data_IF_028101878072
#
_entry.id   IF_028101878072
#
_cell.length_a   1.000
_cell.length_b   1.000
_cell.length_c   1.000
_cell.angle_alpha   90.00
_cell.angle_beta   90.00
_cell.angle_gamma   90.00
#
_symmetry.space_group_name_H-M   'P 1'
#
loop_
_entity.id
_entity.type
_entity.pdbx_description
1 polymer ?
#
# COMPACT_ATOMS: atom_id res chain seq x y z
N UNK A 1 -7.73 -7.30 -85.60
CA UNK A 1 -7.75 -7.89 -84.49
C UNK A 1 -6.62 -7.63 -83.42
N UNK A 2 -7.32 -6.56 -82.14
CA UNK A 2 -6.06 -5.88 -81.73
C UNK A 2 -5.99 -6.79 -79.84
N UNK A 3 -4.91 -7.68 -80.06
CA UNK A 3 -5.26 -8.31 -79.07
C UNK A 3 -4.54 -7.54 -77.62
N UNK A 4 -5.63 -7.32 -76.63
CA UNK A 4 -5.32 -6.47 -75.31
C UNK A 4 -4.82 -7.98 -74.40
N UNK A 5 -3.32 -7.34 -74.15
CA UNK A 5 -2.82 -8.46 -73.10
C UNK A 5 -3.23 -7.94 -71.52
N UNK A 6 -3.69 -8.41 -70.64
CA UNK A 6 -4.43 -8.38 -69.30
C UNK A 6 -2.78 -8.61 -68.68
N UNK A 7 -2.33 -7.97 -67.47
CA UNK A 7 -1.74 -7.54 -66.85
C UNK A 7 -1.94 -7.68 -65.36
N UNK A 8 -2.26 -9.02 -64.57
CA UNK A 8 -2.23 -9.04 -63.65
C UNK A 8 -1.38 -8.66 -62.69
N UNK A 9 -1.62 -7.86 -62.19
CA UNK A 9 -0.97 -7.03 -60.79
C UNK A 9 -0.96 -8.15 -59.56
N UNK A 10 -0.24 -8.87 -59.15
CA UNK A 10 0.14 -9.51 -58.16
C UNK A 10 0.38 -8.98 -56.68
N UNK A 11 -0.68 -8.24 -56.08
CA UNK A 11 -0.54 -7.64 -54.49
C UNK A 11 -0.61 -8.74 -53.55
N UNK A 12 1.02 -8.64 -53.33
CA UNK A 12 1.42 -9.67 -51.87
C UNK A 12 0.83 -8.35 -51.01
N UNK A 13 0.15 -9.01 -49.95
CA UNK A 13 -0.13 -8.11 -48.82
C UNK A 13 0.95 -8.61 -47.56
N UNK A 14 2.01 -7.84 -47.92
CA UNK A 14 3.08 -7.92 -46.44
C UNK A 14 2.16 -7.57 -45.55
N UNK A 15 2.25 -8.62 -44.81
CA UNK A 15 1.61 -8.83 -43.44
C UNK A 15 3.18 -8.71 -42.31
N UNK A 16 3.41 -7.24 -42.30
CA UNK A 16 4.08 -7.52 -41.12
C UNK A 16 3.58 -7.81 -39.77
N UNK A 17 3.81 -9.61 -39.58
CA UNK A 17 3.63 -9.94 -38.09
C UNK A 17 4.63 -9.16 -37.30
N UNK A 18 4.75 -8.12 -36.94
CA UNK A 18 5.10 -7.44 -35.34
C UNK A 18 4.95 -8.00 -34.16
N UNK A 19 5.50 -9.25 -34.03
CA UNK A 19 5.69 -9.69 -32.46
C UNK A 19 6.18 -8.68 -32.19
N UNK A 20 5.66 -8.13 -31.77
CA UNK A 20 5.84 -7.69 -29.77
C UNK A 20 6.06 -8.73 -29.29
N UNK A 21 7.38 -8.82 -28.96
CA UNK A 21 7.90 -10.02 -27.78
C UNK A 21 7.56 -9.28 -26.76
N UNK A 22 6.85 -9.29 -25.81
CA UNK A 22 6.40 -8.99 -24.73
C UNK A 22 7.70 -9.27 -23.71
N UNK A 23 8.87 -8.46 -23.73
CA UNK A 23 9.80 -8.65 -23.12
C UNK A 23 9.83 -9.27 -21.14
N UNK A 24 7.90 -8.85 -21.24
CA UNK A 24 7.77 -9.52 -19.62
C UNK A 24 8.04 -10.43 -18.92
N UNK A 25 7.90 -11.83 -20.11
CA UNK A 25 8.29 -13.03 -19.80
C UNK A 25 9.84 -13.77 -19.59
N UNK A 26 10.70 -12.73 -20.30
CA UNK A 26 12.05 -12.97 -20.10
C UNK A 26 12.63 -12.75 -18.64
N UNK A 27 12.17 -13.55 -17.64
CA UNK A 27 13.02 -13.25 -16.47
C UNK A 27 14.30 -12.59 -16.65
N UNK A 28 14.45 -11.32 -16.12
CA UNK A 28 15.54 -10.61 -16.26
C UNK A 28 16.57 -11.66 -14.47
N UNK A 29 17.82 -11.31 -15.82
CA UNK A 29 19.15 -11.71 -14.81
C UNK A 29 19.27 -10.58 -13.49
N UNK A 30 19.16 -11.45 -12.61
CA UNK A 30 19.43 -10.59 -11.33
C UNK A 30 20.47 -8.99 -11.11
N UNK A 31 21.54 -9.24 -12.05
CA UNK A 31 22.55 -8.29 -12.19
C UNK A 31 21.62 -7.57 -12.78
N UNK A 32 20.86 -7.30 -13.64
CA UNK A 32 19.50 -6.20 -14.40
C UNK A 32 19.07 -5.67 -13.47
N UNK A 33 18.19 -6.22 -12.87
CA UNK A 33 17.72 -6.11 -11.41
C UNK A 33 17.89 -5.10 -10.84
N UNK A 34 19.37 -5.39 -10.31
CA UNK A 34 20.02 -5.19 -9.61
C UNK A 34 20.80 -3.77 -10.50
N UNK A 35 20.81 -3.40 -11.30
CA UNK A 35 21.31 -2.45 -12.40
C UNK A 35 20.38 -1.24 -12.40
N UNK A 36 18.90 -1.52 -11.89
CA UNK A 36 17.61 -1.15 -12.65
C UNK A 36 17.67 -0.13 -11.01
N UNK A 37 17.49 -1.24 -9.67
CA UNK A 37 17.86 -0.61 -8.27
C UNK A 37 18.60 0.10 -8.32
N UNK A 38 20.08 0.28 -8.36
CA UNK A 38 21.02 1.19 -7.97
C UNK A 38 20.58 2.18 -9.02
N UNK A 39 20.57 2.55 -10.64
CA UNK A 39 20.23 3.92 -10.94
C UNK A 39 18.87 4.56 -10.68
N UNK A 40 18.53 3.73 -9.75
CA UNK A 40 16.79 4.83 -9.73
C UNK A 40 17.48 4.99 -8.13
N UNK A 41 17.99 3.95 -7.52
CA UNK A 41 17.98 5.32 -6.30
C UNK A 41 19.08 6.18 -6.62
N UNK A 42 20.19 5.95 -7.36
CA UNK A 42 21.29 6.62 -7.79
C UNK A 42 20.52 7.92 -7.88
N UNK A 43 19.54 7.51 -8.86
CA UNK A 43 18.74 8.78 -9.69
C UNK A 43 17.75 9.82 -8.71
N UNK A 44 17.02 9.04 -7.95
CA UNK A 44 16.06 9.92 -7.34
C UNK A 44 16.17 9.93 -5.59
N UNK A 45 17.32 8.61 -5.03
CA UNK A 45 16.68 8.93 -3.52
C UNK A 45 16.85 10.23 -2.59
N UNK A 46 16.27 10.08 -2.01
CA UNK A 46 16.54 11.24 -1.30
C UNK A 46 17.91 11.51 -0.25
N UNK A 47 18.26 10.40 0.45
CA UNK A 47 19.16 10.62 0.96
C UNK A 47 20.96 10.22 0.54
N UNK A 48 20.64 9.83 -1.14
CA UNK A 48 21.77 9.49 -1.98
C UNK A 48 23.20 10.20 -1.30
N UNK A 49 23.12 11.11 -1.14
CA UNK A 49 24.31 12.08 -0.54
C UNK A 49 24.91 11.54 0.66
N UNK A 50 23.99 10.93 1.36
CA UNK A 50 24.48 9.78 2.59
C UNK A 50 25.10 8.73 2.66
N UNK A 51 24.99 7.66 1.45
CA UNK A 51 25.37 6.99 1.13
C UNK A 51 26.46 7.12 0.02
N UNK A 52 27.35 6.61 0.44
CA UNK A 52 28.53 6.27 -0.32
C UNK A 52 28.13 5.56 -1.73
N UNK A 53 27.56 4.54 -1.77
CA UNK A 53 27.47 3.28 -2.39
C UNK A 53 26.96 4.05 -3.58
N UNK A 54 26.17 4.73 -3.52
CA UNK A 54 25.31 5.98 -4.78
C UNK A 54 25.77 6.81 -4.73
N UNK A 55 27.15 7.35 -4.90
CA UNK A 55 27.80 8.19 -5.44
C UNK A 55 28.44 7.96 -7.01
N UNK A 56 28.12 8.96 -7.32
CA UNK A 56 28.40 9.25 -9.19
C UNK A 56 29.67 8.87 -9.43
N UNK A 57 30.25 8.93 -8.35
CA UNK A 57 31.93 8.57 -8.74
C UNK A 57 32.53 7.15 -7.74
N UNK A 58 31.24 5.96 -7.30
CA UNK A 58 31.49 5.41 -6.34
C UNK A 58 32.16 4.54 -7.28
N UNK A 59 32.40 4.22 -8.48
CA UNK A 59 33.02 3.01 -9.47
C UNK A 59 33.78 3.45 -10.35
N UNK A 60 35.12 3.07 -10.83
CA UNK A 60 36.30 3.13 -11.34
C UNK A 60 36.05 3.08 -13.00
N UNK A 61 35.15 2.03 -13.29
CA UNK A 61 34.71 1.63 -14.28
C UNK A 61 33.18 0.05 -14.19
N UNK A 62 33.06 -0.16 -15.36
CA UNK A 62 32.31 -1.41 -15.66
C UNK A 62 32.04 -2.27 -14.93
N UNK A 63 33.56 -2.83 -15.02
CA UNK A 63 33.78 -4.34 -14.53
C UNK A 63 33.60 -3.98 -12.66
N UNK A 64 34.39 -2.72 -12.01
CA UNK A 64 33.88 -2.89 -10.56
C UNK A 64 32.70 -2.99 -9.98
N UNK A 65 31.35 -2.13 -11.18
CA UNK A 65 29.92 -2.05 -11.24
C UNK A 65 29.81 -3.08 -11.45
N UNK A 66 29.82 -3.86 -12.39
CA UNK A 66 28.68 -5.34 -12.27
C UNK A 66 29.14 -6.54 -11.38
N UNK A 67 30.90 -6.20 -10.91
CA UNK A 67 31.05 -6.75 -9.46
C UNK A 67 30.25 -6.85 -7.88
N UNK A 68 30.14 -4.94 -7.95
CA UNK A 68 29.39 -4.97 -6.68
C UNK A 68 27.77 -5.34 -6.82
N UNK A 69 27.06 -5.19 -7.95
CA UNK A 69 25.79 -5.78 -8.10
C UNK A 69 25.66 -7.25 -7.99
N UNK A 70 26.71 -7.52 -8.57
CA UNK A 70 26.58 -9.17 -8.59
C UNK A 70 27.00 -10.09 -7.26
N UNK A 71 27.42 -8.95 -6.48
CA UNK A 71 27.84 -9.30 -4.93
C UNK A 71 26.15 -9.52 -4.15
N UNK A 72 25.46 -9.16 -4.10
CA UNK A 72 23.89 -9.62 -3.52
C UNK A 72 23.34 -10.84 -4.79
N UNK A 73 22.99 -11.59 -3.52
CA UNK A 73 22.25 -12.93 -3.99
C UNK A 73 21.12 -12.51 -4.12
N UNK A 74 20.09 -11.65 -3.65
CA UNK A 74 18.74 -11.19 -3.84
C UNK A 74 18.64 -9.18 -4.01
N UNK A 75 17.87 -9.07 -5.44
CA UNK A 75 17.96 -7.27 -5.30
C UNK A 75 17.71 -6.78 -4.07
N UNK A 76 16.93 -7.39 -2.95
CA UNK A 76 16.00 -6.87 -1.77
C UNK A 76 17.08 -6.76 -0.94
N UNK A 77 18.35 -7.17 -1.01
CA UNK A 77 19.70 -7.28 -0.16
C UNK A 77 20.24 -5.57 -0.31
N UNK A 78 20.35 -5.68 -1.90
CA UNK A 78 20.92 -4.37 -2.40
C UNK A 78 20.09 -3.33 -2.49
N UNK A 79 18.87 -3.08 -2.29
CA UNK A 79 18.20 -2.18 -2.23
C UNK A 79 18.05 -1.54 -0.20
N UNK A 80 17.73 -2.56 0.23
CA UNK A 80 18.05 -2.50 1.98
C UNK A 80 19.46 -1.93 2.09
N UNK A 81 20.77 -2.64 1.66
CA UNK A 81 21.90 -2.25 2.03
C UNK A 81 22.25 -0.57 1.31
N UNK A 82 21.01 0.20 0.10
CA UNK A 82 21.44 1.43 0.06
C UNK A 82 20.50 2.17 0.73
N UNK A 83 19.71 1.72 1.80
CA UNK A 83 18.61 2.60 2.54
C UNK A 83 19.19 3.14 3.62
N UNK A 84 18.95 4.81 3.67
CA UNK A 84 19.88 5.10 4.85
C UNK A 84 18.66 5.17 6.07
N UNK A 85 19.79 4.77 7.55
CA UNK A 85 19.65 4.82 8.55
C UNK A 85 18.03 3.82 8.37
N UNK A 86 17.53 3.08 7.97
CA UNK A 86 16.41 2.26 8.05
C UNK A 86 15.28 1.96 9.19
N UNK A 87 16.29 2.28 10.46
CA UNK A 87 15.34 1.57 11.78
C UNK A 87 14.75 3.41 12.27
N UNK A 88 15.88 4.50 12.05
CA UNK A 88 15.43 5.62 12.45
C UNK A 88 14.96 7.02 11.78
N UNK A 89 15.36 7.04 9.91
CA UNK A 89 15.01 7.98 8.95
C UNK A 89 14.16 7.38 7.90
N UNK A 90 14.72 6.69 7.27
CA UNK A 90 14.23 5.95 5.98
C UNK A 90 13.45 5.00 6.60
N UNK A 91 12.25 4.76 6.68
CA UNK A 91 11.21 3.88 7.37
C UNK A 91 10.12 3.37 6.41
N UNK A 92 9.90 4.49 5.60
CA UNK A 92 9.01 3.96 4.49
C UNK A 92 9.29 3.60 2.91
N UNK A 93 10.29 3.75 2.07
CA UNK A 93 10.90 3.20 1.37
C UNK A 93 10.78 1.39 1.35
N UNK A 94 9.95 0.75 -0.20
CA UNK A 94 10.08 0.09 0.31
C UNK A 94 10.52 -0.86 -1.17
N UNK A 95 10.44 -2.36 -1.51
CA UNK A 95 10.57 -2.68 -2.89
C UNK A 95 9.87 -3.88 -3.01
N UNK A 96 9.40 -3.92 -4.10
CA UNK A 96 7.54 -4.54 -4.58
C UNK A 96 8.31 -5.85 -5.42
N UNK A 97 8.09 -6.54 -5.52
CA UNK A 97 7.93 -8.18 -6.57
C UNK A 97 7.40 -8.34 -7.84
N UNK A 98 6.15 -7.11 -7.49
CA UNK A 98 4.99 -6.92 -8.74
C UNK A 98 4.52 -5.63 -8.66
N UNK A 99 4.61 -4.93 -9.37
CA UNK A 99 4.44 -3.16 -9.53
C UNK A 99 2.69 -3.22 -9.82
N UNK A 100 2.34 -3.84 -10.86
CA UNK A 100 0.81 -3.94 -11.06
C UNK A 100 -0.19 -4.21 -9.41
N UNK A 101 0.70 -5.13 -8.96
CA UNK A 101 -0.13 -4.96 -7.64
C UNK A 101 0.09 -3.53 -6.37
N UNK A 102 1.29 -3.28 -6.23
CA UNK A 102 1.08 -2.09 -6.13
C UNK A 102 0.29 -0.81 -6.58
N UNK A 103 0.42 -0.91 -8.43
CA UNK A 103 -0.32 0.16 -8.64
C UNK A 103 -2.00 0.08 -8.58
N UNK A 104 -2.32 -0.95 -8.14
CA UNK A 104 -3.87 -1.62 -8.08
C UNK A 104 -3.97 -0.94 -6.22
N UNK A 105 -2.99 -1.28 -5.30
CA UNK A 105 -3.20 -1.07 -4.15
C UNK A 105 -2.88 0.72 -3.95
N UNK A 106 -2.54 1.49 -4.85
CA UNK A 106 -2.09 2.96 -5.18
C UNK A 106 -3.74 3.26 -5.31
N UNK A 107 -4.14 2.65 -6.15
CA UNK A 107 -5.67 2.83 -6.75
C UNK A 107 -6.94 2.82 -5.97
N UNK A 108 -6.66 1.70 -4.58
CA UNK A 108 -7.61 1.32 -3.85
C UNK A 108 -8.51 -0.12 -4.24
N UNK A 109 -7.27 -0.92 -4.83
CA UNK A 109 -7.87 -2.36 -5.44
C UNK A 109 -6.97 -2.83 -4.66
N UNK A 110 -7.59 -4.35 -4.65
CA UNK A 110 -6.11 -5.38 -4.12
C UNK A 110 -6.67 -6.95 -4.20
N UNK A 111 -5.91 -7.73 -4.28
CA UNK A 111 -6.61 -9.29 -4.50
C UNK A 111 -6.46 -9.52 -2.05
N UNK A 112 -7.74 -9.28 -1.84
CA UNK A 112 -7.88 -9.34 -0.68
C UNK A 112 -9.41 -10.06 0.19
N UNK A 113 -9.42 -10.60 1.13
CA UNK A 113 -10.92 -11.47 1.76
C UNK A 113 -11.36 -9.90 2.69
N UNK A 114 -11.09 -8.83 2.62
CA UNK A 114 -11.48 -7.32 3.18
C UNK A 114 -11.37 -7.46 4.98
N UNK A 115 -10.46 -8.45 5.36
CA UNK A 115 -9.71 -8.30 6.50
C UNK A 115 -9.03 -7.28 7.00
N UNK A 116 -9.65 -6.74 7.52
CA UNK A 116 -8.04 -5.69 8.19
C UNK A 116 -8.08 -6.19 10.03
N UNK A 117 -6.60 -6.62 9.90
CA UNK A 117 -6.57 -6.82 11.87
C UNK A 117 -5.14 -6.62 12.37
N UNK A 118 -5.58 -6.17 13.42
CA UNK A 118 -4.21 -6.72 13.83
C UNK A 118 -3.29 -7.71 15.04
N UNK A 119 -2.20 -7.47 15.01
CA UNK A 119 -1.93 -8.86 16.07
C UNK A 119 -1.29 -8.55 17.41
N UNK A 120 -1.45 -9.51 18.27
CA UNK A 120 -1.14 -9.34 19.83
C UNK A 120 -0.71 -10.58 20.29
N UNK A 121 0.50 -10.62 21.17
CA UNK A 121 0.59 -11.80 21.92
C UNK A 121 -0.33 -12.54 23.05
N UNK A 122 -0.67 -13.81 23.33
CA UNK A 122 -1.79 -14.40 24.17
C UNK A 122 -0.66 -13.97 25.35
N UNK A 123 -1.32 -13.45 26.21
CA UNK A 123 -0.67 -13.36 27.65
C UNK A 123 0.19 -14.75 28.23
N UNK A 124 1.28 -13.79 28.96
CA UNK A 124 2.68 -15.30 29.12
C UNK A 124 3.08 -15.85 28.00
N UNK A 125 2.60 -15.50 26.84
CA UNK A 125 3.56 -15.79 25.66
C UNK A 125 4.25 -15.38 25.25
N UNK A 126 5.51 -15.30 24.27
CA UNK A 126 6.69 -15.12 23.83
C UNK A 126 6.36 -15.17 22.51
N UNK A 127 5.44 -16.57 21.79
CA UNK A 127 5.56 -17.04 20.56
C UNK A 127 4.49 -16.89 19.94
N UNK A 128 3.16 -17.54 20.80
CA UNK A 128 1.83 -17.55 20.30
C UNK A 128 1.37 -15.95 20.72
N UNK A 129 0.14 -15.85 19.46
CA UNK A 129 -0.10 -14.57 18.89
C UNK A 129 -1.80 -14.87 18.70
N UNK A 130 -2.54 -13.70 19.02
CA UNK A 130 -3.97 -13.69 18.15
C UNK A 130 -4.07 -12.63 17.09
N UNK A 131 -4.96 -13.22 16.40
CA UNK A 131 -5.38 -11.35 15.34
C UNK A 131 -6.96 -10.79 16.35
N UNK A 132 -7.14 -9.52 16.04
CA UNK A 132 -8.36 -9.17 16.58
C UNK A 132 -8.49 -8.26 15.38
N UNK A 133 -9.86 -8.09 14.66
CA UNK A 133 -10.73 -7.33 13.88
C UNK A 133 -10.65 -5.80 14.08
N UNK A 134 -9.74 -5.35 12.82
CA UNK A 134 -9.94 -3.58 13.36
C UNK A 134 -11.38 -3.12 12.98
N UNK A 135 -11.51 -4.01 11.38
CA UNK A 135 -12.52 -3.28 10.83
C UNK A 135 -12.23 -4.50 9.37
N UNK A 136 -13.92 -4.31 9.01
CA UNK A 136 -14.13 -5.28 7.58
C UNK A 136 -14.67 -4.47 6.58
N UNK A 137 -13.96 -4.96 5.00
CA UNK A 137 -14.06 -4.13 3.95
C UNK A 137 -15.64 -4.42 3.30
N UNK A 138 -16.63 -3.76 3.03
CA UNK A 138 -17.70 -3.90 2.58
C UNK A 138 -18.24 -5.11 1.21
N UNK A 139 -18.87 -5.79 1.29
CA UNK A 139 -19.44 -6.72 0.09
C UNK A 139 -17.56 -8.04 0.04
N UNK A 140 -16.62 -7.69 0.97
CA UNK A 140 -15.63 -8.68 1.44
C UNK A 140 -16.12 -10.12 1.50
N UNK A 141 -15.36 -10.80 1.17
CA UNK A 141 -15.57 -12.48 1.68
C UNK A 141 -15.51 -12.42 3.50
N UNK A 142 -15.43 -11.59 4.31
CA UNK A 142 -15.36 -11.41 5.31
C UNK A 142 -16.57 -11.09 5.87
N UNK A 143 -16.60 -9.91 5.02
CA UNK A 143 -18.08 -9.22 5.26
C UNK A 143 -19.24 -10.42 4.96
N UNK A 144 -19.46 -11.01 4.25
CA UNK A 144 -20.41 -11.76 3.37
C UNK A 144 -20.30 -12.76 4.71
N UNK A 145 -19.16 -13.62 5.37
CA UNK A 145 -18.93 -14.35 6.40
C UNK A 145 -19.51 -13.46 7.92
N UNK A 146 -20.29 -12.33 8.07
CA UNK A 146 -20.77 -11.97 8.87
C UNK A 146 -19.24 -11.50 10.53
N UNK A 147 -18.06 -11.75 9.33
CA UNK A 147 -17.21 -10.81 10.72
C UNK A 147 -16.97 -9.74 11.22
N UNK A 148 -16.88 -9.24 12.11
CA UNK A 148 -16.78 -7.83 12.67
C UNK A 148 -15.88 -7.45 13.77
N UNK A 149 -15.66 -5.83 13.45
CA UNK A 149 -15.19 -5.34 14.46
C UNK A 149 -14.42 -6.03 16.05
N UNK A 150 -13.50 -6.52 16.35
CA UNK A 150 -13.33 -6.62 17.76
C UNK A 150 -13.39 -8.24 17.94
N UNK A 151 -13.95 -9.08 16.80
CA UNK A 151 -13.54 -10.64 16.40
C UNK A 151 -12.81 -10.81 16.86
N UNK A 152 -11.83 -12.23 17.59
CA UNK A 152 -10.76 -12.29 17.43
C UNK A 152 -10.60 -13.62 16.96
N UNK A 153 -9.30 -14.09 16.99
CA UNK A 153 -9.14 -15.55 15.89
C UNK A 153 -7.58 -15.46 16.66
N UNK A 154 -7.20 -17.29 16.85
CA UNK A 154 -6.10 -17.53 17.35
C UNK A 154 -5.25 -18.76 16.32
N UNK A 155 -6.29 -19.15 15.64
CA UNK A 155 -5.54 -20.03 14.92
C UNK A 155 -6.05 -19.81 13.25
N UNK A 156 -4.91 -20.42 12.16
CA UNK A 156 -5.68 -20.77 10.79
C UNK A 156 -5.45 -21.60 10.46
N UNK A 157 -6.77 -22.84 9.94
CA UNK A 157 -6.96 -24.17 9.58
C UNK A 157 -6.66 -24.91 10.66
N UNK A 158 -6.68 -25.01 11.97
CA UNK A 158 -6.51 -25.59 13.04
C UNK A 158 -5.21 -24.97 13.11
N UNK A 159 -4.33 -24.29 13.28
CA UNK A 159 -3.04 -24.54 13.58
C UNK A 159 -3.38 -23.01 14.08
N UNK A 160 -2.13 -23.40 15.52
CA UNK A 160 -2.37 -22.08 16.38
C UNK A 160 -1.55 -21.00 15.58
N UNK A 161 -1.92 -19.77 15.64
CA UNK A 161 -0.90 -18.39 15.16
C UNK A 161 0.16 -18.18 15.92
N UNK A 162 1.45 -17.99 15.20
CA UNK A 162 2.82 -18.00 16.25
C UNK A 162 3.24 -16.92 15.22
N UNK A 163 4.40 -15.67 15.93
CA UNK A 163 5.42 -14.93 15.41
C UNK A 163 6.31 -15.55 14.16
N UNK A 164 6.47 -17.13 13.99
CA UNK A 164 7.14 -17.38 13.11
C UNK A 164 6.21 -18.14 11.76
N UNK A 165 5.05 -18.46 12.10
CA UNK A 165 4.22 -19.10 11.30
C UNK A 165 2.84 -18.01 10.33
N UNK A 166 2.62 -17.40 11.36
CA UNK A 166 1.35 -16.27 10.98
C UNK A 166 1.08 -15.84 9.66
N UNK A 167 2.71 -15.31 8.88
CA UNK A 167 2.88 -14.83 7.54
C UNK A 167 2.40 -15.46 6.84
N UNK A 168 2.82 -16.61 6.69
CA UNK A 168 2.66 -18.11 5.69
C UNK A 168 1.24 -18.16 5.49
N UNK A 169 0.62 -18.52 6.89
CA UNK A 169 -1.48 -18.77 7.53
C UNK A 169 -1.62 -18.16 6.92
N UNK A 170 -1.80 -16.58 7.07
CA UNK A 170 -2.48 -15.38 6.23
C UNK A 170 -2.45 -15.16 4.96
N UNK A 171 -0.86 -15.45 4.25
CA UNK A 171 -1.18 -15.24 2.89
C UNK A 171 -1.95 -15.90 2.23
N UNK A 172 -2.09 -17.33 2.38
CA UNK A 172 -3.19 -18.06 1.71
C UNK A 172 -4.40 -17.72 0.74
N UNK A 173 -4.59 -17.93 -0.34
CA UNK A 173 -5.70 -17.65 -1.14
C UNK A 173 -6.93 -17.84 0.14
N UNK A 174 -6.95 -19.01 -0.34
CA UNK A 174 -8.37 -19.30 0.56
C UNK A 174 -8.05 -19.90 2.18
N UNK A 175 -8.75 -19.88 3.18
CA UNK A 175 -8.03 -20.38 4.92
C UNK A 175 -9.35 -20.19 5.70
N UNK A 176 -9.29 -21.11 6.69
CA UNK A 176 -10.19 -20.96 7.21
C UNK A 176 -9.69 -20.62 9.08
N UNK A 177 -10.56 -19.28 9.25
CA UNK A 177 -10.21 -18.64 10.50
C UNK A 177 -10.88 -19.54 11.60
N UNK A 178 -9.65 -19.69 12.45
CA UNK A 178 -10.23 -20.49 13.73
C UNK A 178 -11.01 -19.28 15.08
N UNK A 179 -11.46 -18.97 15.46
CA UNK A 179 -12.00 -17.95 16.00
C UNK A 179 -12.03 -18.36 17.44
N UNK A 180 -11.62 -17.34 18.40
CA UNK A 180 -11.02 -17.46 19.70
C UNK A 180 -12.31 -16.15 20.81
N UNK A 181 -12.01 -16.43 22.28
CA UNK A 181 -12.71 -15.50 23.00
C UNK A 181 -11.53 -15.00 23.87
N UNK A 182 -11.29 -13.64 24.26
CA UNK A 182 -10.81 -12.99 25.13
C UNK A 182 -11.66 -12.71 26.27
N UNK A 183 -10.89 -13.08 27.41
CA UNK A 183 -11.54 -13.14 28.74
C UNK A 183 -10.83 -12.24 29.46
N UNK A 184 -10.72 -11.42 29.86
CA UNK A 184 -10.62 -10.63 30.94
C UNK A 184 -10.95 -10.74 32.11
N UNK A 185 -9.84 -11.38 33.26
CA UNK A 185 -10.28 -11.81 34.79
C UNK A 185 -10.43 -10.41 35.94
N UNK A 186 -10.04 -9.30 35.10
CA UNK A 186 -10.94 -7.71 35.55
C UNK A 186 -9.88 -7.72 36.75
N UNK A 187 -8.56 -7.79 36.58
CA UNK A 187 -7.47 -7.40 37.38
C UNK A 187 -6.86 -6.25 36.89
N UNK A 188 -5.79 -5.79 37.44
CA UNK A 188 -5.09 -4.50 36.38
C UNK A 188 -4.31 -5.39 35.91
N UNK A 189 -3.86 -6.81 36.08
CA UNK A 189 -2.91 -7.93 35.46
C UNK A 189 -2.78 -8.64 34.32
N UNK A 190 -2.78 -7.55 32.94
CA UNK A 190 -3.28 -8.83 31.65
C UNK A 190 -2.89 -9.75 31.39
N UNK A 191 -1.47 -10.18 32.26
CA UNK A 191 -1.06 -11.86 32.40
C UNK A 191 -1.73 -12.61 32.58
N UNK A 192 -3.19 -12.23 33.55
CA UNK A 192 -3.71 -13.14 33.98
C UNK A 192 -5.05 -13.46 32.95
N UNK A 193 -5.26 -12.64 32.16
CA UNK A 193 -6.02 -12.79 31.19
C UNK A 193 -5.96 -14.47 29.86
N UNK A 194 -7.30 -14.55 29.43
CA UNK A 194 -7.00 -15.49 28.64
C UNK A 194 -6.99 -15.45 27.35
N UNK A 195 -7.06 -15.91 26.33
CA UNK A 195 -7.40 -16.65 25.05
C UNK A 195 -7.74 -17.63 24.76
N UNK A 196 -9.19 -18.17 24.45
CA UNK A 196 -9.46 -19.18 24.60
C UNK A 196 -10.58 -19.75 22.83
N UNK A 197 -10.57 -20.38 22.51
CA UNK A 197 -10.77 -21.16 21.31
C UNK A 197 -12.30 -21.10 21.09
N UNK A 198 -13.31 -20.94 20.76
CA UNK A 198 -14.99 -20.78 21.13
C UNK A 198 -15.30 -21.64 19.85
N UNK A 199 -14.72 -22.47 19.41
CA UNK A 199 -15.42 -23.55 18.11
C UNK A 199 -15.66 -23.15 16.80
N UNK A 200 -15.93 -21.44 17.13
CA UNK A 200 -16.36 -20.93 15.62
C UNK A 200 -14.97 -21.03 14.79
N UNK A 201 -15.52 -21.41 13.07
CA UNK A 201 -14.45 -21.52 12.35
C UNK A 201 -15.10 -20.94 11.25
N UNK A 202 -14.37 -20.31 10.64
CA UNK A 202 -14.76 -19.10 9.41
C UNK A 202 -14.07 -19.17 7.85
N UNK A 203 -14.47 -20.20 6.75
CA UNK A 203 -13.34 -19.44 6.14
C UNK A 203 -13.59 -18.83 5.12
N UNK A 204 -12.79 -17.85 4.41
CA UNK A 204 -12.70 -16.55 4.02
C UNK A 204 -11.77 -16.76 2.97
N UNK A 205 -12.17 -15.90 1.60
CA UNK A 205 -11.15 -16.05 0.34
C UNK A 205 -11.08 -14.84 0.06
N UNK A 206 -9.70 -14.84 -0.46
CA UNK A 206 -9.16 -13.65 -0.96
C UNK A 206 -9.81 -13.34 -2.62
N UNK A 207 -10.02 -12.33 -3.07
CA UNK A 207 -10.64 -12.04 -4.31
C UNK A 207 -10.68 -10.43 -4.59
N UNK A 208 -10.72 -9.94 -6.35
CA UNK A 208 -10.05 -8.64 -6.27
C UNK A 208 -11.08 -7.99 -5.48
N UNK A 209 -10.87 -6.91 -4.80
CA UNK A 209 -11.27 -6.02 -3.96
C UNK A 209 -10.86 -4.39 -4.34
N UNK A 210 -12.53 -3.88 -4.31
CA UNK A 210 -12.10 -2.41 -4.33
C UNK A 210 -12.65 -1.71 -3.22
N UNK A 211 -11.72 -1.06 -2.89
CA UNK A 211 -11.37 -0.64 -1.72
C UNK A 211 -11.96 0.67 -1.11
N UNK A 212 -13.49 0.72 -0.69
CA UNK A 212 -13.79 2.48 -0.45
C UNK A 212 -12.98 2.84 0.88
N UNK A 213 -12.04 3.90 0.37
CA UNK A 213 -11.32 4.21 1.89
C UNK A 213 -12.35 5.45 2.42
N UNK A 214 -13.30 5.79 2.08
CA UNK A 214 -14.13 6.39 3.53
C UNK A 214 -14.82 5.17 4.09
N UNK A 215 -14.12 4.91 4.86
CA UNK A 215 -14.90 3.44 5.68
C UNK A 215 -16.33 3.81 6.61
N UNK A 216 -16.23 4.78 6.86
CA UNK A 216 -17.74 5.50 7.71
C UNK A 216 -17.72 6.79 7.85
N UNK A 217 -18.70 7.27 7.64
CA UNK A 217 -19.15 8.97 8.25
C UNK A 217 -20.33 8.77 8.12
N UNK A 218 -20.94 9.88 9.27
CA UNK A 218 -22.45 10.24 10.14
C UNK A 218 -21.72 11.49 10.62
N UNK A 219 -23.20 11.99 10.80
CA UNK A 219 -23.33 13.26 11.50
C UNK A 219 -24.15 13.16 12.59
N UNK A 220 -23.38 13.17 13.75
CA UNK A 220 -23.53 13.57 15.16
C UNK A 220 -24.78 14.64 15.65
N UNK A 221 -25.40 14.05 16.60
CA UNK A 221 -26.22 15.50 17.96
C UNK A 221 -24.77 15.45 18.83
N UNK A 222 -24.64 16.60 19.28
CA UNK A 222 -24.26 17.29 20.67
C UNK A 222 -25.33 18.19 20.66
N UNK A 223 -25.15 18.62 22.67
CA UNK A 223 -25.79 19.46 23.09
C UNK A 223 -25.03 20.86 22.38
N UNK A 224 -24.42 20.91 22.03
CA UNK A 224 -23.13 22.20 21.37
C UNK A 224 -23.47 22.38 19.74
N UNK A 225 -23.90 21.37 19.37
CA UNK A 225 -24.57 21.22 17.67
C UNK A 225 -23.88 19.72 17.28
N UNK A 226 -23.95 19.86 15.74
CA UNK A 226 -23.67 18.96 14.80
C UNK A 226 -22.24 18.26 14.81
N UNK A 227 -21.69 17.41 14.57
CA UNK A 227 -20.23 16.54 14.39
C UNK A 227 -20.88 15.91 13.56
N UNK A 228 -19.26 16.11 12.46
CA UNK A 228 -18.96 14.89 11.37
C UNK A 228 -17.83 14.00 11.89
N UNK A 229 -18.51 12.78 11.90
CA UNK A 229 -17.20 12.10 12.13
C UNK A 229 -17.21 11.39 10.53
N UNK A 230 -15.85 11.22 10.23
CA UNK A 230 -15.10 10.91 9.46
C UNK A 230 -14.46 9.27 9.47
N UNK A 231 -14.39 8.26 9.05
CA UNK A 231 -12.81 7.39 9.37
C UNK A 231 -12.56 7.13 7.37
N UNK A 232 -11.39 7.47 7.10
CA UNK A 232 -10.97 7.71 6.34
C UNK A 232 -9.31 6.96 6.47
N UNK A 233 -9.59 5.56 5.83
CA UNK A 233 -8.66 4.52 5.59
C UNK A 233 -7.62 4.76 4.58
N UNK A 234 -7.42 5.84 3.51
CA UNK A 234 -6.10 5.55 2.66
C UNK A 234 -6.53 6.71 1.94
N UNK A 235 -5.51 7.32 1.38
CA UNK A 235 -5.47 9.01 0.47
C UNK A 235 -5.44 8.42 -0.66
N UNK A 236 -6.87 7.89 -1.85
CA UNK A 236 -7.38 7.44 -2.88
C UNK A 236 -7.47 8.22 -3.58
N UNK A 237 -7.26 8.84 -4.48
CA UNK A 237 -7.09 10.28 -5.53
C UNK A 237 -8.46 10.01 -6.28
N UNK A 238 -8.92 8.15 -6.85
CA UNK A 238 -10.20 8.15 -7.29
C UNK A 238 -11.71 8.71 -6.42
N UNK A 239 -11.45 8.86 -5.20
CA UNK A 239 -12.29 9.01 -4.51
C UNK A 239 -12.63 10.53 -4.03
N UNK A 240 -11.91 11.54 -4.38
CA UNK A 240 -11.46 12.67 -3.87
C UNK A 240 -13.33 13.56 -4.11
N UNK A 241 -13.88 12.97 -5.05
CA UNK A 241 -14.70 13.37 -5.40
C UNK A 241 -16.14 13.27 -4.15
N UNK A 242 -16.16 11.60 -4.32
CA UNK A 242 -16.75 11.29 -2.90
C UNK A 242 -16.48 12.31 -1.73
N UNK A 243 -15.42 11.96 -1.15
CA UNK A 243 -14.89 12.94 -0.47
C UNK A 243 -15.35 14.63 0.10
N UNK A 244 -15.13 15.01 -1.12
CA UNK A 244 -16.14 16.48 -1.57
C UNK A 244 -17.57 16.19 -1.19
N UNK A 245 -18.52 15.39 -1.76
CA UNK A 245 -19.99 15.66 -1.66
C UNK A 245 -20.14 15.17 0.22
N UNK A 246 -19.44 14.02 0.59
CA UNK A 246 -19.96 14.33 2.14
C UNK A 246 -19.52 15.66 3.23
N UNK A 247 -18.33 16.25 2.34
CA UNK A 247 -18.30 17.72 3.21
C UNK A 247 -19.67 18.71 2.59
N UNK A 248 -20.01 18.87 1.63
CA UNK A 248 -21.20 19.00 0.84
C UNK A 248 -22.18 19.12 2.00
N UNK A 249 -22.55 17.49 2.01
CA UNK A 249 -23.61 16.84 3.20
C UNK A 249 -23.34 17.30 4.32
N UNK A 250 -22.35 17.58 4.86
CA UNK A 250 -21.63 17.96 6.57
C UNK A 250 -22.02 19.48 6.32
N UNK A 251 -21.57 20.36 5.76
CA UNK A 251 -22.13 21.97 5.43
C UNK A 251 -23.48 21.98 4.85
N UNK A 252 -24.57 20.98 4.56
CA UNK A 252 -25.69 21.51 3.94
C UNK A 252 -26.52 21.31 5.54
N UNK A 253 -26.00 20.55 6.22
CA UNK A 253 -26.83 19.91 7.91
C UNK A 253 -25.99 20.61 8.52
N UNK A 254 -25.30 21.78 8.29
CA UNK A 254 -24.56 22.69 9.46
C UNK A 254 -23.76 21.86 10.67
N UNK A 255 -23.22 21.26 10.11
CA UNK A 255 -22.05 20.33 10.76
C UNK A 255 -20.94 21.77 11.06
N UNK A 256 -20.59 21.86 12.14
CA UNK A 256 -19.77 22.83 12.61
C UNK A 256 -17.96 22.11 13.29
N UNK A 257 -18.24 21.07 14.04
CA UNK A 257 -17.06 20.28 14.38
C UNK A 257 -16.45 18.99 13.27
N UNK A 258 -15.70 18.25 13.51
CA UNK A 258 -15.40 17.42 13.25
C UNK A 258 -14.29 15.94 13.82
N UNK A 259 -15.08 15.07 13.74
CA UNK A 259 -14.31 13.93 14.19
C UNK A 259 -13.12 13.34 13.06
N UNK A 260 -12.16 13.32 12.85
CA UNK A 260 -11.18 12.88 11.49
C UNK A 260 -10.82 11.45 12.54
N UNK A 261 -11.02 10.59 11.84
CA UNK A 261 -10.27 9.03 12.19
C UNK A 261 -9.74 8.32 11.63
N UNK A 262 -8.08 8.59 11.48
CA UNK A 262 -7.15 8.36 10.64
C UNK A 262 -6.31 6.88 11.16
N UNK A 263 -6.37 6.65 12.23
CA UNK A 263 -6.22 5.10 12.96
C UNK A 263 -5.70 4.39 12.25
N UNK A 264 -6.14 4.05 10.83
CA UNK A 264 -5.96 3.17 10.19
C UNK A 264 -5.09 3.57 8.56
N UNK A 265 -5.26 4.44 8.30
CA UNK A 265 -4.99 5.26 7.23
C UNK A 265 -3.40 5.15 7.10
N UNK A 266 -2.45 4.74 6.24
CA UNK A 266 -1.15 4.32 5.97
C UNK A 266 -0.77 5.69 5.35
N UNK A 267 -1.31 6.44 4.45
CA UNK A 267 -0.94 7.09 3.91
C UNK A 267 -1.76 7.34 2.33
N UNK A 268 -0.96 7.82 1.37
CA UNK A 268 -1.48 7.74 0.14
C UNK A 268 -1.28 8.57 -1.10
N UNK A 269 -2.20 9.45 -2.06
CA UNK A 269 -2.03 10.41 -2.94
C UNK A 269 -2.16 12.15 -1.81
N UNK A 270 -0.64 12.74 -1.76
CA UNK A 270 -0.73 13.75 -1.12
C UNK A 270 -1.45 14.97 -1.79
N UNK A 271 -2.02 14.96 -2.90
CA UNK A 271 -2.76 15.79 -3.60
C UNK A 271 -4.37 15.12 -2.94
N UNK A 272 -4.98 14.50 -2.41
CA UNK A 272 -6.08 13.87 -1.84
C UNK A 272 -5.81 14.56 0.04
N UNK A 273 -4.57 14.41 0.15
CA UNK A 273 -4.37 14.90 1.97
C UNK A 273 -4.57 16.51 1.49
N UNK A 274 -4.12 16.93 0.64
CA UNK A 274 -4.17 18.20 0.46
C UNK A 274 -6.08 18.95 0.41
N UNK A 275 -6.77 18.24 -0.13
CA UNK A 275 -8.01 18.58 -1.10
C UNK A 275 -8.92 18.10 0.99
N UNK A 276 -8.39 16.67 1.03
CA UNK A 276 -9.16 16.78 2.85
C UNK A 276 -8.47 17.83 3.79
N UNK A 277 -7.43 18.63 3.69
CA UNK A 277 -7.23 19.67 4.77
C UNK A 277 -8.47 20.98 4.39
N UNK A 278 -8.04 20.90 2.45
CA UNK A 278 -8.82 22.28 2.28
C UNK A 278 -10.06 22.07 2.58
N UNK A 279 -10.89 21.00 2.62
CA UNK A 279 -12.59 20.85 3.29
C UNK A 279 -12.57 21.26 4.32
N UNK A 280 -11.60 20.65 5.47
CA UNK A 280 -11.50 21.42 6.90
C UNK A 280 -11.60 22.19 7.19
N UNK A 281 -10.74 23.53 6.28
CA UNK A 281 -10.58 24.72 6.87
C UNK A 281 -10.01 25.80 5.47
N UNK A 282 -10.79 26.67 5.60
CA UNK A 282 -10.12 27.61 4.57
C UNK A 282 -9.30 28.94 4.90
N UNK A 283 -8.79 28.93 6.35
CA UNK A 283 -8.21 29.81 7.30
C UNK A 283 -6.98 29.80 6.08
N UNK A 284 -6.10 29.24 5.78
CA UNK A 284 -5.95 29.11 5.06
C UNK A 284 -4.61 29.11 3.63
N UNK A 285 -5.90 29.82 3.15
CA UNK A 285 -5.90 29.91 1.79
C UNK A 285 -4.84 30.60 1.32
N UNK A 286 -3.81 30.37 0.18
CA UNK A 286 -2.79 30.38 -0.27
C UNK A 286 -1.70 30.45 0.51
N UNK A 287 -1.33 29.56 1.58
CA UNK A 287 -0.80 29.23 2.25
C UNK A 287 0.00 28.01 2.11
N UNK A 288 1.68 28.02 2.05
CA UNK A 288 2.07 26.73 1.87
C UNK A 288 1.44 25.62 2.99
N UNK A 289 0.91 24.31 2.47
CA UNK A 289 0.38 23.22 3.13
C UNK A 289 1.60 22.11 3.21
N UNK A 290 2.55 22.04 2.39
CA UNK A 290 3.66 21.05 2.21
C UNK A 290 4.94 21.58 1.53
N UNK A 291 5.75 21.14 1.56
CA UNK A 291 7.45 21.04 0.65
C UNK A 291 7.76 19.89 0.37
N UNK A 292 7.43 19.75 -0.96
CA UNK A 292 8.18 18.49 -1.77
C UNK A 292 9.64 18.69 -1.02
N UNK A 293 10.36 17.71 -0.96
CA UNK A 293 12.11 17.45 -0.55
C UNK A 293 12.66 16.33 -1.54
N UNK A 294 13.48 17.07 -2.70
CA UNK A 294 14.02 15.64 -3.23
C UNK A 294 15.98 16.06 -3.13
N UNK A 295 16.49 14.43 -3.24
CA UNK A 295 18.11 14.60 -3.71
C UNK A 295 17.85 16.31 -4.25
N UNK A 296 19.54 16.38 -3.86
CA UNK A 296 20.56 17.68 -4.51
C UNK A 296 20.37 17.86 -5.79
N UNK A 297 20.23 16.96 -6.23
CA UNK A 297 20.44 17.15 -7.88
C UNK A 297 18.93 17.09 -8.58
N UNK A 298 18.10 16.96 -7.99
CA UNK A 298 17.02 16.94 -8.90
C UNK A 298 15.98 18.33 -8.51
N UNK A 299 16.98 18.83 -6.94
CA UNK A 299 16.25 20.25 -6.40
C UNK A 299 16.96 20.97 -7.42
N UNK A 300 18.13 21.11 -7.50
CA UNK A 300 18.48 21.84 -8.48
C UNK A 300 18.42 22.22 -9.77
N UNK A 301 17.93 20.48 -10.40
CA UNK A 301 17.62 20.94 -11.69
C UNK A 301 16.15 21.27 -11.75
N UNK A 302 15.21 21.36 -10.79
CA UNK A 302 13.82 22.05 -10.02
C UNK A 302 13.92 23.66 -10.22
N UNK A 303 14.99 23.84 -9.25
CA UNK A 303 15.38 25.35 -9.33
C UNK A 303 15.58 26.02 -10.14
N UNK A 304 16.92 25.10 -11.19
CA UNK A 304 17.08 25.90 -12.41
C UNK A 304 15.98 25.73 -13.69
N UNK A 305 15.49 25.18 -13.68
CA UNK A 305 14.50 24.93 -15.37
C UNK A 305 13.15 25.70 -14.72
N UNK A 306 12.49 25.65 -13.33
CA UNK A 306 11.57 26.26 -13.30
C UNK A 306 11.33 27.08 -12.28
N UNK A 307 11.19 28.45 -12.50
CA UNK A 307 11.82 29.60 -11.14
C UNK A 307 10.46 30.03 -10.39
N UNK A 308 9.43 29.29 -10.98
CA UNK A 308 7.96 29.08 -9.95
C UNK A 308 8.04 28.09 -9.21
N UNK A 309 9.45 27.47 -9.22
CA UNK A 309 9.82 26.15 -8.01
C UNK A 309 9.86 26.90 -6.14
#
# INVERSE_FOLDING_TARGET
>A
MKSTKFLFLLFIPFIFLSCFEDDDDNGAYASEINDFIWKGMNAAYLYKADIIDLSNDRFNDSEEYASYLNSYEYPEQLFESLIYERESVDKFSVIVDNYIELEQYLSGSSISNGLNYGLSYIPNSNNEIFGFVRYVNEGSSADIANIQRGDIFRGVNGINLTIDNYSDLLSQEIYTLNFASYINNNTDDINDDIVEFNNINIEIQKTPLVKNPVHHYSILNSSNGKIGYLMYNQFVSNYDQYLESIFSEYKSNSVNELILDLRYNPGGSINSALILASLITGQFENEIFNTEEWNTEIQNYWINNNPEY
#
